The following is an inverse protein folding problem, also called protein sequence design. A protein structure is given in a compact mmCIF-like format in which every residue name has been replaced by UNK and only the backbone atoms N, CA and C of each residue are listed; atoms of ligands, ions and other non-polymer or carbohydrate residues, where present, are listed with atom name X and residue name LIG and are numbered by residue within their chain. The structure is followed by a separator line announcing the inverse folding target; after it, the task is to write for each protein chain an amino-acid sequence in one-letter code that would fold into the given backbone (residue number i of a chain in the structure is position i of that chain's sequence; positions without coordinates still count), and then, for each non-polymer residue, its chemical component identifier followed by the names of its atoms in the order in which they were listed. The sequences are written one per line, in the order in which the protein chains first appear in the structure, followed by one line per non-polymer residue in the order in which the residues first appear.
data_IF_178105194663
#
_entry.id   IF_178105194663
#
_cell.length_a   1.000
_cell.length_b   1.000
_cell.length_c   1.000
_cell.angle_alpha   90.00
_cell.angle_beta   90.00
_cell.angle_gamma   90.00
#
_symmetry.space_group_name_H-M   'P 1'
#
loop_
_entity.id
_entity.type
_entity.pdbx_description
1 polymer ?
#
# COMPACT_ATOMS: atom_id res chain seq x y z
N UNK A 1 -59.90 -5.86 21.58
CA UNK A 1 -58.50 -6.22 21.94
C UNK A 1 -57.69 -5.72 21.34
N UNK A 2 -57.46 -4.54 21.53
CA UNK A 2 -56.29 -3.69 20.14
C UNK A 2 -54.71 -4.41 21.27
N UNK A 3 -54.24 -5.09 20.41
CA UNK A 3 -52.60 -5.75 20.05
C UNK A 3 -51.38 -4.52 19.89
N UNK A 4 -51.05 -4.07 21.19
CA UNK A 4 -50.10 -2.99 20.79
C UNK A 4 -48.74 -2.97 20.23
N UNK A 5 -48.68 -2.24 18.98
CA UNK A 5 -47.16 -2.64 17.95
C UNK A 5 -46.33 -1.90 19.32
N UNK A 6 -45.47 -2.52 19.34
CA UNK A 6 -44.29 -2.16 20.23
C UNK A 6 -43.38 -1.26 19.14
N UNK A 7 -43.50 -0.21 19.12
CA UNK A 7 -42.76 1.01 18.06
C UNK A 7 -41.68 1.08 19.02
N UNK A 8 -40.96 0.54 19.02
CA UNK A 8 -38.91 0.63 19.66
C UNK A 8 -38.57 1.68 19.05
N UNK A 9 -38.84 2.72 19.20
CA UNK A 9 -38.16 3.91 18.62
C UNK A 9 -36.65 3.57 18.59
N UNK A 10 -35.61 3.25 17.68
CA UNK A 10 -34.04 3.17 17.57
C UNK A 10 -34.01 4.56 17.97
N UNK A 11 -33.29 4.86 19.36
CA UNK A 11 -33.06 6.45 19.60
C UNK A 11 -32.07 6.43 18.46
N UNK A 12 -32.54 7.97 17.69
CA UNK A 12 -32.22 8.53 16.40
C UNK A 12 -30.32 9.33 16.99
N UNK A 13 -29.34 8.29 16.57
CA UNK A 13 -28.53 8.86 16.69
C UNK A 13 -28.04 10.28 16.71
N UNK A 14 -27.40 10.93 18.21
CA UNK A 14 -27.85 12.66 17.70
C UNK A 14 -27.27 13.30 16.42
N UNK A 15 -27.44 13.75 15.99
CA UNK A 15 -27.47 14.56 14.96
C UNK A 15 -26.71 15.71 15.42
N UNK A 16 -25.01 15.57 14.65
CA UNK A 16 -24.19 16.48 15.10
C UNK A 16 -24.49 17.47 13.27
N UNK A 17 -24.46 19.06 13.47
CA UNK A 17 -24.51 19.86 12.85
C UNK A 17 -23.19 20.00 11.94
N UNK A 18 -23.47 20.47 11.06
CA UNK A 18 -22.35 19.62 9.75
C UNK A 18 -21.54 20.56 9.86
N UNK A 19 -21.49 21.94 10.52
CA UNK A 19 -20.66 23.17 10.63
C UNK A 19 -19.74 22.66 11.95
N UNK A 20 -19.98 21.65 12.53
CA UNK A 20 -18.83 21.22 13.70
C UNK A 20 -17.62 20.06 13.04
N UNK A 21 -18.30 19.83 12.02
CA UNK A 21 -17.40 18.25 11.28
C UNK A 21 -15.88 18.63 11.19
N UNK A 22 -15.89 20.07 10.68
CA UNK A 22 -14.23 20.52 10.63
C UNK A 22 -13.67 20.76 11.69
N UNK A 23 -13.92 21.21 12.57
CA UNK A 23 -13.43 21.32 14.20
C UNK A 23 -13.48 19.74 14.46
N UNK A 24 -14.28 18.97 14.32
CA UNK A 24 -14.59 17.72 15.16
C UNK A 24 -13.23 16.58 14.10
N UNK A 25 -12.65 16.95 12.98
CA UNK A 25 -11.72 16.80 11.84
C UNK A 25 -10.63 17.01 12.83
N UNK A 26 -10.23 18.02 12.97
CA UNK A 26 -8.98 18.35 13.54
C UNK A 26 -8.63 17.52 14.37
N UNK A 27 -10.09 16.98 15.71
CA UNK A 27 -9.61 16.46 17.14
C UNK A 27 -9.51 14.44 16.68
N UNK A 28 -9.77 14.41 15.34
CA UNK A 28 -9.40 13.01 15.05
C UNK A 28 -8.07 12.51 15.04
N UNK A 29 -7.53 11.48 15.60
CA UNK A 29 -6.60 10.54 15.88
C UNK A 29 -6.42 9.68 14.95
N UNK A 30 -7.49 8.86 14.80
CA UNK A 30 -7.54 7.79 13.77
C UNK A 30 -7.88 8.07 12.52
N UNK A 31 -7.27 7.00 11.28
CA UNK A 31 -8.22 6.88 10.06
C UNK A 31 -9.63 6.06 10.28
N UNK A 32 -9.84 4.95 11.50
CA UNK A 32 -11.16 4.83 11.84
C UNK A 32 -11.90 5.10 12.08
N UNK A 33 -11.70 6.46 12.91
CA UNK A 33 -12.70 7.73 13.38
C UNK A 33 -13.17 8.76 11.92
N UNK A 34 -11.98 8.61 11.29
CA UNK A 34 -12.21 9.31 9.79
C UNK A 34 -12.94 9.19 9.32
N UNK A 35 -13.13 7.60 8.94
CA UNK A 35 -14.01 6.34 8.00
C UNK A 35 -15.37 7.01 8.76
N UNK A 36 -15.39 6.14 10.07
CA UNK A 36 -17.00 6.50 10.34
C UNK A 36 -17.44 7.76 10.06
N UNK A 37 -16.90 8.59 10.63
CA UNK A 37 -17.43 10.14 10.42
C UNK A 37 -18.05 10.65 8.63
N UNK A 38 -16.67 10.07 7.97
CA UNK A 38 -17.10 10.49 6.15
C UNK A 38 -18.66 9.44 5.96
N UNK A 39 -18.29 8.38 6.63
CA UNK A 39 -19.52 6.95 6.12
C UNK A 39 -20.81 7.69 6.74
N UNK A 40 -21.02 8.41 7.80
CA UNK A 40 -22.17 8.64 8.54
C UNK A 40 -23.45 9.51 7.54
N UNK A 41 -23.03 10.51 7.40
CA UNK A 41 -23.71 10.76 6.14
C UNK A 41 -23.88 11.97 4.82
N UNK A 42 -24.01 12.29 3.86
CA UNK A 42 -23.21 12.77 2.95
C UNK A 42 -22.99 13.99 3.73
N UNK A 43 -23.48 14.88 4.08
CA UNK A 43 -23.39 16.09 4.88
C UNK A 43 -21.78 16.15 5.57
N UNK A 44 -21.92 15.25 6.14
CA UNK A 44 -20.69 14.98 6.69
C UNK A 44 -19.26 15.00 5.92
N UNK A 45 -19.53 14.13 4.69
CA UNK A 45 -18.73 13.84 3.85
C UNK A 45 -18.50 14.94 3.21
N UNK A 46 -18.86 15.96 2.54
CA UNK A 46 -18.92 17.34 1.82
C UNK A 46 -18.12 18.33 3.16
N UNK A 47 -18.48 18.27 4.12
CA UNK A 47 -18.21 19.32 5.41
C UNK A 47 -16.60 18.95 5.58
N UNK A 48 -16.17 17.27 5.74
CA UNK A 48 -15.16 16.99 6.46
C UNK A 48 -13.97 17.53 5.83
N UNK A 49 -13.03 18.17 6.33
CA UNK A 49 -11.83 19.46 5.93
C UNK A 49 -10.91 17.95 5.61
N UNK A 50 -10.08 18.69 4.31
CA UNK A 50 -8.91 17.43 4.27
C UNK A 50 -7.86 17.83 5.46
N UNK A 51 -8.13 17.04 6.50
CA UNK A 51 -7.59 17.20 7.96
C UNK A 51 -6.13 16.31 7.86
N UNK A 52 -4.58 17.11 7.15
CA UNK A 52 -4.18 16.67 5.91
C UNK A 52 -2.47 15.60 6.68
N UNK A 53 -2.63 16.13 7.59
CA UNK A 53 -1.08 15.55 8.13
C UNK A 53 -0.72 14.79 9.00
N UNK A 54 -2.31 14.87 10.18
CA UNK A 54 -2.15 13.48 11.21
C UNK A 54 -2.96 12.30 10.28
N UNK A 55 -3.55 12.49 10.09
CA UNK A 55 -4.38 11.24 9.32
C UNK A 55 -3.46 10.85 8.26
N UNK A 56 -3.15 11.11 7.91
CA UNK A 56 -1.87 11.15 6.55
C UNK A 56 -1.07 10.25 7.06
N UNK A 57 -0.74 10.70 8.65
CA UNK A 57 0.22 9.60 9.22
C UNK A 57 0.07 8.45 9.55
N UNK A 58 -1.10 7.96 10.08
CA UNK A 58 -1.72 6.71 10.05
C UNK A 58 -1.59 5.89 8.79
N UNK A 59 -0.75 4.52 8.65
CA UNK A 59 -1.20 4.01 7.86
C UNK A 59 -2.30 3.11 8.18
N UNK A 60 -3.10 2.88 6.59
CA UNK A 60 -3.77 1.75 6.44
C UNK A 60 -2.77 0.83 5.45
N UNK A 61 -2.55 -0.47 5.66
CA UNK A 61 -2.06 -1.70 5.04
C UNK A 61 -2.34 -2.04 4.03
N UNK A 62 -2.35 -1.73 2.77
CA UNK A 62 -2.58 -2.47 1.53
C UNK A 62 -4.10 -2.05 1.26
N UNK A 63 -3.58 -0.98 0.08
CA UNK A 63 -4.90 -0.54 -1.44
C UNK A 63 -5.19 -2.29 -2.36
N UNK A 64 -6.59 -1.93 -1.86
CA UNK A 64 -6.75 -2.89 -2.87
C UNK A 64 -8.33 -2.66 -3.49
N UNK A 65 -8.11 -2.58 -4.82
CA UNK A 65 -9.64 -2.94 -5.83
C UNK A 65 -10.92 -3.77 -4.76
N UNK A 66 -11.68 -3.24 -4.92
CA UNK A 66 -12.74 -3.82 -4.11
C UNK A 66 -13.75 -4.38 -4.53
N UNK A 67 -14.04 -3.85 -5.81
CA UNK A 67 -14.87 -3.81 -6.88
C UNK A 67 -14.34 -3.94 -8.30
N UNK A 68 -14.37 -5.28 -8.89
CA UNK A 68 -13.76 -5.29 -10.49
C UNK A 68 -14.78 -4.71 -11.69
N UNK A 69 -15.67 -4.33 -11.16
CA UNK A 69 -16.80 -3.26 -11.68
C UNK A 69 -16.43 -1.97 -11.39
N UNK A 70 -16.25 -1.53 -10.52
CA UNK A 70 -15.82 -0.23 -10.22
C UNK A 70 -14.53 0.16 -10.08
N UNK A 71 -13.74 0.87 -11.39
CA UNK A 71 -12.11 0.94 -10.86
C UNK A 71 -11.53 2.42 -9.67
N UNK A 72 -13.01 3.19 -9.55
CA UNK A 72 -12.64 4.12 -8.49
C UNK A 72 -13.04 3.44 -6.94
N UNK A 73 -13.47 2.17 -6.65
CA UNK A 73 -13.64 2.03 -5.70
C UNK A 73 -12.81 1.27 -5.06
N UNK A 74 -11.99 1.38 -3.93
CA UNK A 74 -10.67 0.87 -3.61
C UNK A 74 -11.25 1.02 -2.29
N UNK A 75 -10.62 -0.45 -1.40
CA UNK A 75 -10.70 -0.67 -0.11
C UNK A 75 -8.86 -0.41 0.57
N UNK A 76 -9.02 0.08 1.55
CA UNK A 76 -7.69 0.23 2.45
C UNK A 76 -8.11 -0.93 3.49
N UNK A 77 -6.85 -2.04 3.32
CA UNK A 77 -7.11 -3.21 4.32
C UNK A 77 -5.95 -2.80 5.48
N UNK A 78 -6.52 -3.74 6.52
CA UNK A 78 -5.58 -3.76 7.72
C UNK A 78 -5.56 -5.28 8.13
N UNK A 79 -4.35 -5.96 7.45
CA UNK A 79 -4.06 -7.28 6.98
C UNK A 79 -4.51 -8.17 8.73
N UNK A 80 -3.70 -7.60 9.71
CA UNK A 80 -3.47 -8.11 11.36
C UNK A 80 -4.71 -8.47 11.87
N UNK A 81 -6.22 -7.26 11.18
CA UNK A 81 -7.02 -6.86 11.79
C UNK A 81 -8.53 -7.27 11.32
N UNK A 82 -8.16 -7.98 10.42
CA UNK A 82 -9.07 -8.39 8.82
C UNK A 82 -9.94 -7.14 8.89
N UNK A 83 -9.67 -5.64 9.13
CA UNK A 83 -10.23 -4.62 8.71
C UNK A 83 -10.24 -4.14 7.26
N UNK A 84 -11.60 -3.60 6.47
CA UNK A 84 -11.60 -3.37 5.19
C UNK A 84 -12.28 -1.80 5.46
N UNK A 85 -11.12 -0.88 5.22
CA UNK A 85 -11.85 0.68 5.04
C UNK A 85 -12.44 0.80 3.72
N UNK A 86 -13.49 0.77 3.47
CA UNK A 86 -13.95 1.24 2.17
C UNK A 86 -14.04 2.73 1.64
N UNK A 87 -13.80 3.24 0.58
CA UNK A 87 -13.88 4.45 0.09
C UNK A 87 -13.88 4.08 -1.44
N UNK A 88 -14.44 5.65 -1.93
CA UNK A 88 -14.81 6.06 -3.59
C UNK A 88 -12.98 6.62 -3.94
N UNK A 89 -11.98 6.07 -3.83
CA UNK A 89 -11.07 7.06 -4.66
C UNK A 89 -11.67 8.55 -5.52
N UNK A 90 -10.93 9.53 -5.08
CA UNK A 90 -10.90 10.64 -6.55
C UNK A 90 -10.89 9.74 -8.03
N UNK A 91 -11.97 9.74 -8.72
CA UNK A 91 -11.13 9.25 -9.97
C UNK A 91 -10.16 9.15 -10.50
N UNK A 92 -9.93 8.51 -10.92
CA UNK A 92 -8.29 8.02 -11.33
C UNK A 92 -8.80 8.90 -13.08
N UNK A 93 -8.31 9.94 -13.46
CA UNK A 93 -8.03 10.00 -14.79
C UNK A 93 -8.64 8.54 -15.34
N UNK A 94 -10.02 8.35 -16.11
CA UNK A 94 -9.69 7.68 -17.13
C UNK A 94 -8.77 7.68 -17.91
N UNK A 95 -7.66 6.50 -18.61
CA UNK A 95 -7.36 5.40 -17.96
C UNK A 95 -6.25 4.92 -17.08
N UNK A 96 -5.81 5.62 -16.41
CA UNK A 96 -5.02 5.56 -15.41
C UNK A 96 -5.19 4.75 -13.88
N UNK A 97 -4.10 3.48 -14.00
CA UNK A 97 -3.92 2.29 -13.51
C UNK A 97 -3.29 2.73 -12.11
N UNK A 98 -3.92 2.84 -10.84
CA UNK A 98 -3.29 2.19 -9.46
C UNK A 98 -1.86 1.59 -9.43
N UNK A 99 -0.80 1.82 -9.20
CA UNK A 99 0.68 1.35 -9.27
C UNK A 99 1.17 1.08 -8.03
N UNK A 100 0.97 1.77 -7.26
CA UNK A 100 1.68 2.16 -6.05
C UNK A 100 0.48 2.90 -5.04
N UNK A 101 0.96 2.08 -3.66
CA UNK A 101 0.25 2.53 -2.37
C UNK A 101 1.55 2.80 -1.49
N UNK A 102 1.58 4.29 -0.68
CA UNK A 102 2.08 4.48 0.64
C UNK A 102 0.75 4.85 1.52
N UNK A 103 0.35 4.30 2.35
CA UNK A 103 -0.61 5.01 3.73
C UNK A 103 -2.18 5.07 2.45
N UNK A 104 -2.48 6.78 3.25
CA UNK A 104 -3.40 7.41 2.54
C UNK A 104 -3.12 7.54 0.80
N UNK A 105 -1.47 7.97 0.35
CA UNK A 105 -1.46 8.16 -0.73
C UNK A 105 -1.22 7.48 -2.09
N UNK A 106 -1.54 7.32 -3.06
CA UNK A 106 -1.53 6.38 -4.30
C UNK A 106 -0.81 7.14 -5.52
N UNK A 107 -0.14 6.51 -5.86
CA UNK A 107 0.62 6.02 -7.08
C UNK A 107 -0.43 5.89 -8.67
N UNK A 108 -0.53 7.03 -9.36
CA UNK A 108 -1.48 6.74 -10.62
C UNK A 108 -0.96 6.84 -11.60
N UNK A 109 -0.88 5.56 -12.96
CA UNK A 109 0.21 6.04 -14.01
C UNK A 109 -1.43 5.84 -15.08
N UNK A 110 -1.26 7.11 -15.66
CA UNK A 110 -1.76 7.70 -16.81
C UNK A 110 -1.22 6.71 -18.07
N UNK A 111 -1.62 5.66 -18.99
CA UNK A 111 -0.92 4.66 -19.82
C UNK A 111 -0.68 5.84 -21.52
N UNK A 112 -1.25 6.45 -21.77
CA UNK A 112 -1.49 6.85 -22.54
C UNK A 112 -0.90 8.49 -22.50
N UNK A 113 -0.80 8.88 -21.47
CA UNK A 113 -0.20 10.35 -21.18
C UNK A 113 1.14 10.23 -20.88
N UNK A 114 1.41 8.97 -20.44
CA UNK A 114 2.93 8.75 -19.63
C UNK A 114 2.91 9.70 -18.20
N UNK A 115 1.71 9.88 -18.11
CA UNK A 115 2.09 11.01 -16.44
C UNK A 115 2.02 9.80 -15.31
N UNK A 116 2.97 10.26 -14.05
CA UNK A 116 2.46 10.24 -12.77
C UNK A 116 2.43 10.85 -12.10
N UNK A 117 0.88 10.17 -10.97
CA UNK A 117 0.72 11.38 -10.09
C UNK A 117 0.18 10.47 -8.69
N UNK A 118 0.58 11.15 -7.66
CA UNK A 118 0.80 11.12 -6.91
C UNK A 118 -0.86 11.49 -5.95
N UNK A 119 -1.67 10.94 -5.54
CA UNK A 119 -2.90 11.60 -4.82
C UNK A 119 -3.14 11.35 -3.34
N UNK A 120 -3.78 12.03 -3.07
CA UNK A 120 -3.42 11.64 -1.66
C UNK A 120 -5.19 11.46 -1.28
N UNK A 121 -5.44 10.24 -0.75
CA UNK A 121 -6.80 9.85 -1.07
C UNK A 121 -7.59 10.42 0.01
N UNK A 122 -7.40 11.11 1.16
CA UNK A 122 -8.04 11.76 2.07
C UNK A 122 -8.51 13.39 1.93
N UNK A 123 -7.08 13.87 1.14
CA UNK A 123 -7.60 15.49 1.11
C UNK A 123 -7.57 15.65 -0.55
N UNK A 124 -7.91 14.68 -1.55
CA UNK A 124 -7.93 14.73 -2.91
C UNK A 124 -6.57 15.72 -3.47
N UNK A 125 -5.64 16.01 -2.60
CA UNK A 125 -4.16 16.86 -3.17
C UNK A 125 -3.70 15.81 -3.94
N UNK A 126 -3.30 16.69 -5.06
CA UNK A 126 -2.65 16.01 -6.59
C UNK A 126 -1.40 16.69 -6.65
N UNK A 127 -0.21 15.69 -6.92
CA UNK A 127 1.56 15.82 -7.15
C UNK A 127 1.57 15.44 -8.35
N UNK A 128 1.62 15.97 -9.49
CA UNK A 128 2.35 15.24 -10.80
C UNK A 128 3.53 14.92 -10.15
N UNK A 129 4.26 14.02 -10.82
CA UNK A 129 5.62 13.27 -11.26
C UNK A 129 6.04 13.37 -12.85
N UNK A 130 7.56 13.39 -13.06
CA UNK A 130 7.89 13.89 -13.78
C UNK A 130 7.66 12.63 -15.23
N UNK A 131 7.40 12.57 -16.14
CA UNK A 131 6.92 11.66 -16.85
C UNK A 131 8.06 10.36 -16.34
N UNK A 132 6.91 9.42 -16.42
CA UNK A 132 7.53 7.94 -16.63
C UNK A 132 8.52 7.44 -17.81
N UNK A 133 9.15 6.83 -17.51
CA UNK A 133 10.06 5.81 -18.21
C UNK A 133 9.33 5.12 -18.79
N UNK A 134 10.08 4.36 -19.79
CA UNK A 134 9.31 3.37 -20.78
C UNK A 134 8.84 2.21 -19.84
N UNK A 135 9.52 1.42 -19.12
CA UNK A 135 9.87 0.61 -18.52
C UNK A 135 10.16 -0.18 -17.00
N UNK A 136 8.74 -0.04 -16.79
CA UNK A 136 8.79 -0.52 -15.68
C UNK A 136 7.65 -1.45 -14.94
N UNK A 137 7.73 -2.43 -13.86
CA UNK A 137 7.35 -3.53 -13.31
C UNK A 137 6.62 -2.89 -12.25
N UNK A 138 6.45 -2.41 -11.56
CA UNK A 138 6.48 -1.70 -10.38
C UNK A 138 6.66 -0.30 -9.55
N UNK A 139 5.75 0.30 -9.33
CA UNK A 139 6.10 1.35 -8.54
C UNK A 139 5.89 1.71 -6.82
N UNK A 140 7.05 2.06 -6.52
CA UNK A 140 6.91 2.34 -5.13
C UNK A 140 7.19 3.60 -4.37
N UNK A 141 6.52 4.20 -3.20
CA UNK A 141 6.07 5.49 -2.81
C UNK A 141 7.31 5.29 -1.39
N UNK A 142 8.37 5.95 -0.97
CA UNK A 142 8.87 6.07 0.42
C UNK A 142 9.00 7.55 0.44
N UNK A 143 8.79 8.12 1.46
CA UNK A 143 8.22 9.79 1.71
C UNK A 143 8.08 10.49 1.07
N UNK A 144 8.82 10.85 0.38
CA UNK A 144 8.76 12.07 -0.96
C UNK A 144 9.73 11.45 -1.97
N UNK A 145 10.40 10.04 -1.98
CA UNK A 145 11.04 9.42 -3.21
C UNK A 145 9.74 8.57 -3.67
N UNK A 146 9.81 8.58 -5.20
CA UNK A 146 9.05 7.44 -6.04
C UNK A 146 10.34 6.84 -6.88
N UNK A 147 9.88 5.46 -6.53
CA UNK A 147 10.70 4.62 -7.09
C UNK A 147 10.17 3.65 -8.65
N UNK A 148 10.79 3.56 -9.38
CA UNK A 148 10.23 2.47 -10.25
C UNK A 148 11.49 1.28 -10.75
N UNK A 149 10.31 0.54 -10.34
CA UNK A 149 11.62 -0.97 -10.47
C UNK A 149 11.66 -1.61 -11.66
N UNK A 150 12.53 -1.79 -12.16
CA UNK A 150 12.75 -2.08 -13.51
C UNK A 150 13.86 -3.47 -13.18
N UNK A 151 13.68 -4.33 -14.35
CA UNK A 151 15.01 -5.94 -14.08
C UNK A 151 16.17 -5.40 -13.97
N UNK A 152 16.85 -5.43 -12.99
CA UNK A 152 17.92 -4.78 -12.86
C UNK A 152 18.44 -3.51 -12.42
N UNK A 153 17.54 -2.71 -11.99
CA UNK A 153 17.75 -1.06 -12.04
C UNK A 153 16.47 -0.62 -11.20
N UNK A 154 16.36 0.29 -10.60
CA UNK A 154 15.70 1.09 -10.20
C UNK A 154 15.69 2.72 -10.88
N UNK A 155 14.56 3.35 -11.35
CA UNK A 155 14.35 4.73 -11.78
C UNK A 155 13.82 5.27 -10.45
N UNK A 156 14.51 6.29 -9.65
CA UNK A 156 13.84 6.66 -9.17
C UNK A 156 14.18 8.43 -9.01
N UNK A 157 13.05 9.16 -8.68
CA UNK A 157 12.92 10.88 -8.61
C UNK A 157 12.75 11.17 -7.39
N UNK A 158 12.73 12.56 -6.25
CA UNK A 158 12.37 12.83 -5.37
C UNK A 158 10.94 14.17 -5.76
N UNK A 159 9.80 14.11 -4.90
CA UNK A 159 8.83 14.98 -5.06
C UNK A 159 9.60 16.38 -5.70
N UNK A 160 9.90 17.53 -6.05
CA UNK A 160 9.91 18.39 -6.55
C UNK A 160 10.99 18.39 -7.42
N UNK A 161 12.03 18.23 -7.45
CA UNK A 161 13.21 17.67 -8.12
C UNK A 161 13.44 17.64 -9.70
N UNK A 162 12.25 17.22 -10.32
CA UNK A 162 11.91 17.97 -11.42
C UNK A 162 12.63 16.56 -12.52
N UNK A 163 13.21 15.63 -12.03
CA UNK A 163 14.04 14.80 -12.99
C UNK A 163 14.14 13.41 -11.98
N UNK A 164 14.45 12.45 -13.14
CA UNK A 164 14.68 10.59 -12.69
C UNK A 164 15.85 10.77 -12.94
N UNK A 165 16.55 9.54 -11.68
CA UNK A 165 17.72 9.29 -11.69
C UNK A 165 17.56 7.31 -11.67
N UNK A 166 18.87 6.97 -11.91
CA UNK A 166 18.97 5.50 -12.17
C UNK A 166 19.60 4.65 -11.41
N UNK A 167 19.59 4.16 -10.82
CA UNK A 167 20.35 3.39 -9.67
C UNK A 167 20.40 1.53 -10.28
N UNK A 168 21.62 1.05 -10.75
CA UNK A 168 21.52 -0.23 -10.81
C UNK A 168 21.51 -0.85 -9.07
N UNK A 169 21.06 -2.30 -9.62
CA UNK A 169 20.91 -2.60 -8.01
C UNK A 169 22.22 -4.17 -8.31
N UNK A 170 22.72 -3.95 -7.03
CA UNK A 170 23.72 -4.73 -6.31
C UNK A 170 23.45 -5.50 -5.60
N UNK A 171 23.77 -6.90 -5.57
CA UNK A 171 23.93 -7.36 -3.85
C UNK A 171 25.02 -7.77 -3.30
N UNK A 172 25.09 -6.99 -2.38
CA UNK A 172 25.91 -7.27 -1.70
C UNK A 172 26.65 -8.53 -0.97
N UNK A 173 28.09 -9.01 -1.14
CA UNK A 173 28.64 -10.61 -0.13
C UNK A 173 28.50 -11.43 -1.30
N UNK A 174 28.12 -11.60 -2.50
CA UNK A 174 28.25 -13.30 -2.81
C UNK A 174 29.76 -12.76 -3.81
N UNK A 175 30.92 -13.20 -3.20
CA UNK A 175 32.01 -13.52 -3.84
C UNK A 175 31.54 -14.29 -5.44
N UNK A 176 32.22 -14.12 -6.43
CA UNK A 176 32.58 -14.94 -7.43
C UNK A 176 31.17 -16.34 -8.15
N UNK A 177 30.17 -16.18 -7.61
CA UNK A 177 29.38 -17.30 -8.19
C UNK A 177 29.17 -16.75 -9.69
N UNK A 178 29.58 -17.59 -10.70
CA UNK A 178 29.20 -17.37 -12.28
C UNK A 178 28.11 -18.11 -12.54
N UNK A 179 27.01 -17.90 -11.54
CA UNK A 179 25.56 -17.57 -11.88
C UNK A 179 25.23 -16.06 -11.12
N UNK A 180 25.66 -16.08 -11.48
CA UNK A 180 25.36 -13.82 -11.38
C UNK A 180 23.65 -13.87 -11.74
N UNK A 181 22.98 -14.28 -12.07
CA UNK A 181 21.63 -14.27 -12.87
C UNK A 181 20.20 -14.65 -11.78
N UNK A 182 20.35 -15.31 -10.80
CA UNK A 182 19.18 -15.49 -9.64
C UNK A 182 18.53 -14.87 -9.41
N UNK A 183 18.62 -13.74 -8.48
CA UNK A 183 18.30 -12.94 -7.60
C UNK A 183 17.96 -11.43 -7.98
N UNK A 184 16.63 -11.72 -8.81
CA UNK A 184 16.02 -10.37 -9.14
C UNK A 184 15.08 -9.70 -8.51
N UNK A 185 15.12 -8.60 -7.88
CA UNK A 185 13.83 -7.39 -7.26
C UNK A 185 13.01 -7.12 -8.22
N UNK A 186 11.63 -8.24 -7.13
CA UNK A 186 10.41 -7.81 -7.90
C UNK A 186 9.52 -7.38 -7.02
N UNK A 187 10.08 -6.38 -5.90
CA UNK A 187 9.04 -5.26 -5.33
C UNK A 187 10.07 -4.75 -4.22
N UNK A 188 9.33 -3.35 -3.78
CA UNK A 188 10.37 -2.74 -2.57
C UNK A 188 8.98 -2.10 -1.55
N UNK A 189 9.32 -1.68 -0.32
CA UNK A 189 8.56 -1.07 0.14
C UNK A 189 9.46 -0.36 1.84
N UNK A 190 8.75 1.24 1.40
CA UNK A 190 9.70 1.46 2.91
C UNK A 190 8.46 1.38 4.09
N UNK A 191 9.03 1.22 5.40
CA UNK A 191 8.68 1.32 6.62
C UNK A 191 9.51 1.91 7.54
N UNK A 192 8.56 2.76 8.38
CA UNK A 192 9.62 3.24 9.86
C UNK A 192 11.40 3.50 9.12
N UNK A 193 11.17 3.85 7.99
CA UNK A 193 12.35 4.97 7.11
C UNK A 193 13.26 4.23 6.48
N UNK A 194 12.84 2.59 6.65
CA UNK A 194 13.99 1.49 6.06
C UNK A 194 13.26 1.17 4.69
N UNK A 195 14.02 1.03 3.68
CA UNK A 195 13.40 0.69 2.27
C UNK A 195 13.93 -0.92 2.57
N UNK A 196 13.39 -1.78 2.32
CA UNK A 196 13.35 -3.34 2.00
C UNK A 196 12.73 -2.93 0.21
N UNK A 197 13.76 -5.01 0.08
CA UNK A 197 13.15 -4.89 -1.10
C UNK A 197 13.18 -6.42 -1.09
N UNK A 198 12.11 -6.90 -1.83
CA UNK A 198 11.41 -8.37 -1.66
C UNK A 198 12.35 -9.01 -3.19
N UNK A 199 13.07 -9.74 -3.11
CA UNK A 199 14.01 -10.98 -4.21
C UNK A 199 12.60 -11.95 -5.06
N UNK A 200 12.71 -12.49 -6.14
CA UNK A 200 12.06 -13.49 -6.78
C UNK A 200 11.95 -14.87 -6.04
N UNK A 201 13.18 -15.11 -5.13
CA UNK A 201 13.05 -16.17 -4.11
C UNK A 201 12.39 -15.73 -2.94
N UNK A 202 11.56 -15.00 -2.93
CA UNK A 202 11.02 -14.73 -1.46
C UNK A 202 11.19 -13.93 -0.40
N UNK A 203 12.88 -13.90 -0.94
CA UNK A 203 13.38 -13.56 0.49
C UNK A 203 13.62 -11.91 0.52
N UNK A 204 13.95 -11.20 1.46
CA UNK A 204 13.98 -9.89 2.10
C UNK A 204 15.36 -9.44 2.33
N UNK A 205 15.37 -8.28 1.75
CA UNK A 205 16.46 -7.67 2.00
C UNK A 205 16.73 -5.86 2.29
N UNK A 206 17.39 -5.36 2.94
CA UNK A 206 17.31 -4.21 2.95
C UNK A 206 17.78 -3.58 1.88
N UNK A 207 17.81 -2.53 1.43
CA UNK A 207 17.95 -1.86 -0.11
C UNK A 207 18.51 -0.25 0.81
N UNK A 208 19.58 0.02 0.38
CA UNK A 208 20.81 1.16 0.69
C UNK A 208 20.52 2.30 -0.54
N UNK A 209 19.60 2.98 -1.12
CA UNK A 209 19.74 3.59 -2.08
C UNK A 209 20.72 4.68 -1.70
N UNK A 210 22.02 4.72 -3.00
CA UNK A 210 22.93 5.42 -3.23
C UNK A 210 22.54 6.24 -4.52
N UNK A 211 23.40 7.40 -4.91
CA UNK A 211 23.31 8.13 -6.06
C UNK A 211 22.52 7.01 -7.44
N UNK A 212 24.28 6.00 -7.67
CA UNK A 212 23.75 5.10 -8.88
C UNK A 212 23.59 3.75 -8.68
N UNK A 213 23.85 3.53 -7.37
CA UNK A 213 23.36 2.02 -6.76
C UNK A 213 22.58 1.74 -5.75
N UNK A 214 21.68 1.10 -5.87
CA UNK A 214 21.15 0.40 -4.85
C UNK A 214 22.01 -1.22 -4.16
N UNK A 215 22.30 -0.91 -2.98
CA UNK A 215 22.85 -2.24 -2.63
C UNK A 215 21.81 -3.08 -1.51
N UNK A 216 21.81 -3.98 -1.83
CA UNK A 216 21.04 -5.11 -1.18
C UNK A 216 21.51 -5.95 0.10
N UNK A 217 21.40 -6.01 1.19
CA UNK A 217 21.78 -7.02 2.34
C UNK A 217 20.73 -7.92 2.83
N UNK A 218 20.92 -8.85 2.69
CA UNK A 218 20.07 -9.56 2.57
C UNK A 218 19.47 -9.98 4.35
N UNK A 219 18.19 -9.98 4.90
CA UNK A 219 18.26 -10.01 6.23
C UNK A 219 17.81 -11.16 6.74
N UNK A 220 17.87 -12.68 6.20
CA UNK A 220 17.88 -13.63 6.56
C UNK A 220 18.48 -14.69 5.80
N UNK A 221 18.06 -16.31 5.68
CA UNK A 221 18.23 -17.18 4.85
C UNK A 221 17.29 -17.58 4.23
N UNK A 222 17.28 -19.01 3.86
CA UNK A 222 16.48 -19.31 3.66
C UNK A 222 14.74 -19.53 3.82
N UNK A 223 14.09 -19.30 2.98
CA UNK A 223 12.75 -19.04 3.03
C UNK A 223 11.91 -20.20 4.16
N UNK A 224 11.08 -20.19 4.97
CA UNK A 224 10.48 -21.35 5.29
C UNK A 224 9.56 -22.31 4.87
N UNK A 225 9.00 -22.76 5.04
CA UNK A 225 8.39 -24.42 4.38
C UNK A 225 7.12 -23.37 3.36
N UNK A 226 6.28 -23.06 4.46
CA UNK A 226 5.09 -22.68 4.43
C UNK A 226 5.37 -21.39 3.25
N UNK A 227 6.19 -20.36 2.96
CA UNK A 227 6.35 -19.39 2.10
C UNK A 227 6.69 -20.19 0.91
N UNK A 228 7.22 -21.10 0.73
CA UNK A 228 7.54 -22.48 -0.19
C UNK A 228 6.32 -22.71 -0.72
N UNK A 229 5.39 -23.30 0.16
CA UNK A 229 4.42 -23.75 -0.50
C UNK A 229 3.51 -22.82 -0.92
N UNK A 230 3.05 -22.13 -0.34
CA UNK A 230 2.71 -20.54 -1.00
C UNK A 230 3.09 -20.12 -2.36
N UNK A 231 4.43 -19.53 -2.34
CA UNK A 231 5.15 -20.02 -3.75
C UNK A 231 5.05 -20.74 -4.64
N UNK A 232 4.49 -22.21 -4.72
CA UNK A 232 4.67 -23.09 -5.18
C UNK A 232 2.67 -22.77 -5.79
N UNK A 233 1.98 -22.33 -5.31
CA UNK A 233 0.78 -22.25 -5.70
C UNK A 233 0.44 -20.99 -6.27
N UNK A 234 1.26 -19.78 -5.80
CA UNK A 234 1.01 -18.71 -6.87
C UNK A 234 2.59 -17.94 -6.63
N UNK A 235 2.56 -17.37 -8.07
CA UNK A 235 3.78 -16.55 -8.12
C UNK A 235 3.09 -15.13 -8.02
N UNK A 236 2.37 -14.80 -7.97
CA UNK A 236 1.44 -13.67 -7.64
C UNK A 236 1.75 -13.14 -5.82
N UNK A 237 2.67 -12.74 -5.91
CA UNK A 237 3.10 -12.15 -4.74
C UNK A 237 3.53 -10.49 -4.70
N UNK A 238 3.53 -9.97 -3.46
CA UNK A 238 4.11 -8.44 -3.05
C UNK A 238 4.28 -8.09 -1.92
N UNK A 239 5.39 -6.88 -1.60
CA UNK A 239 5.40 -6.35 -0.44
C UNK A 239 4.74 -5.53 0.05
N UNK A 240 4.12 -5.98 1.29
CA UNK A 240 2.84 -4.80 1.80
C UNK A 240 3.97 -4.41 3.71
N UNK A 241 3.26 -3.34 4.09
CA UNK A 241 3.68 -3.37 5.53
C UNK A 241 2.34 -3.77 6.62
N UNK A 242 2.61 -3.77 7.75
CA UNK A 242 1.46 -3.91 9.00
C UNK A 242 2.37 -3.54 10.07
N UNK A 243 1.82 -2.48 10.78
CA UNK A 243 2.49 -2.23 12.24
C UNK A 243 3.48 -1.59 12.04
N UNK A 244 4.45 -1.49 11.16
CA UNK A 244 5.46 -0.94 11.22
C UNK A 244 6.36 -1.94 10.87
N UNK A 245 5.58 -3.09 10.26
CA UNK A 245 6.87 -4.47 10.45
C UNK A 245 6.07 -4.90 8.53
N UNK A 246 7.45 -5.22 8.13
CA UNK A 246 6.61 -5.92 6.21
C UNK A 246 6.13 -7.21 6.40
N UNK A 247 5.35 -7.41 5.69
CA UNK A 247 4.62 -8.28 5.15
C UNK A 247 4.46 -8.70 4.25
N UNK A 248 4.97 -9.86 3.71
CA UNK A 248 4.39 -10.91 2.64
C UNK A 248 3.01 -11.60 1.98
N UNK A 249 2.71 -10.83 0.74
CA UNK A 249 1.08 -11.26 0.53
C UNK A 249 1.15 -12.36 -0.63
N UNK A 250 0.90 -12.94 -0.55
CA UNK A 250 0.58 -13.70 -2.03
C UNK A 250 -0.66 -13.56 -2.44
N UNK A 251 -0.79 -13.63 -3.84
CA UNK A 251 -2.78 -13.32 -4.40
C UNK A 251 -2.82 -15.20 -4.92
N UNK A 252 -4.00 -15.80 -4.22
CA UNK A 252 -4.68 -16.87 -4.63
C UNK A 252 -5.68 -16.39 -5.42
N UNK A 253 -5.61 -17.76 -6.78
CA UNK A 253 -6.20 -17.52 -8.23
C UNK A 253 -7.46 -17.81 -8.41
N UNK A 254 -7.87 -18.41 -7.16
CA UNK A 254 -9.21 -19.14 -7.44
C UNK A 254 -10.32 -18.85 -6.24
N UNK A 255 -10.07 -17.89 -5.82
CA UNK A 255 -10.78 -16.83 -4.74
C UNK A 255 -9.87 -15.65 -4.35
N UNK A 256 -10.30 -14.55 -4.36
CA UNK A 256 -9.55 -13.09 -3.51
C UNK A 256 -9.19 -13.55 -2.31
N UNK A 257 -8.41 -14.91 -2.05
CA UNK A 257 -8.00 -15.32 -0.89
C UNK A 257 -5.98 -14.96 -0.82
N UNK A 258 -5.86 -13.86 0.04
CA UNK A 258 -4.27 -14.06 0.40
C UNK A 258 -3.82 -14.54 1.61
N UNK A 259 -2.87 -15.27 1.04
CA UNK A 259 -1.91 -15.90 2.16
C UNK A 259 -1.14 -14.49 2.85
N UNK A 260 -1.14 -14.28 3.96
CA UNK A 260 -0.21 -12.93 4.68
C UNK A 260 0.77 -13.75 5.63
N UNK A 261 2.37 -13.46 5.24
CA UNK A 261 3.26 -13.77 5.93
C UNK A 261 3.67 -12.52 6.67
N UNK A 262 3.88 -12.29 8.24
CA UNK A 262 4.68 -11.52 9.20
C UNK A 262 6.17 -11.74 9.11
N UNK A 263 7.15 -10.57 8.47
CA UNK A 263 8.38 -10.64 9.08
C UNK A 263 8.45 -10.72 10.35
N UNK A 264 9.11 -11.77 10.94
CA UNK A 264 9.62 -11.39 12.42
C UNK A 264 11.30 -11.35 12.15
N UNK A 265 11.38 -10.40 12.90
CA UNK A 265 13.40 -9.80 12.88
C UNK A 265 14.06 -10.45 13.99
N UNK A 266 13.17 -10.97 15.08
CA UNK A 266 14.34 -12.22 15.81
C UNK A 266 15.05 -13.40 15.17
N UNK A 267 13.37 -14.31 13.86
CA UNK A 267 13.86 -15.18 13.61
C UNK A 267 14.36 -15.26 12.17
N UNK A 268 14.47 -13.48 11.56
CA UNK A 268 15.22 -13.36 10.36
C UNK A 268 14.37 -14.10 9.14
N UNK A 269 13.06 -14.17 9.46
CA UNK A 269 11.94 -15.37 8.63
C UNK A 269 10.52 -14.50 8.29
N UNK A 270 10.09 -14.84 7.35
CA UNK A 270 8.63 -15.07 7.30
C UNK A 270 7.60 -16.06 8.20
N UNK A 271 6.94 -15.52 9.05
CA UNK A 271 6.33 -16.27 9.72
C UNK A 271 4.72 -16.47 9.32
N UNK A 272 4.43 -17.55 8.94
CA UNK A 272 2.92 -17.82 8.81
C UNK A 272 2.28 -17.22 10.18
N UNK A 273 1.47 -16.47 9.99
CA UNK A 273 -0.15 -15.57 10.27
C UNK A 273 -1.15 -16.73 10.11
N UNK A 274 -2.09 -17.80 11.16
CA UNK A 274 -2.52 -18.48 10.49
C UNK A 274 -3.72 -18.17 10.21
N UNK A 275 -3.93 -16.74 10.08
CA UNK A 275 -5.41 -16.54 9.89
C UNK A 275 -5.00 -15.37 8.79
N UNK A 276 -5.56 -16.55 7.45
CA UNK A 276 -5.82 -16.54 6.13
C UNK A 276 -7.08 -14.72 5.85
N UNK A 277 -6.29 -14.53 4.86
CA UNK A 277 -7.19 -12.76 4.77
C UNK A 277 -8.21 -13.23 3.43
N UNK A 278 -9.99 -13.31 3.91
CA UNK A 278 -10.76 -13.65 2.67
C UNK A 278 -11.25 -11.87 2.29
N UNK A 279 -11.20 -11.30 1.11
CA UNK A 279 -11.85 -10.52 1.03
C UNK A 279 -13.29 -10.54 0.47
#
# INVERSE_FOLDING_TARGET
MALAADKRLAAAAPYLPAELIPDIARHLTTLQDFFALRAACRSYRTALPPSRAVLASQPPHLLVPHHASSPCSLALIHPLCRRLLRFRAPSPPFPSAVVASDGARVVTFDHFARELSIIHLLSGDRVRVPDAPFLFSRAVLAGDLVLLIAPGWVQYCRLGDGRWREAYCRLGGCGGSLFGGLYMMVGMLAVNGVLYALLNTCQLAVAELMDNKVELKLLGGEVGDHVRDAWMESKDFMLGACAGVPILIFKVSVKPEYKVFRWEPAEQRFTWNSRGLHI
#
